data_IF_392510339701
#
_entry.id   IF_392510339701
#
_cell.length_a   1.000
_cell.length_b   1.000
_cell.length_c   1.000
_cell.angle_alpha   90.00
_cell.angle_beta   90.00
_cell.angle_gamma   90.00
#
_symmetry.space_group_name_H-M   'P 1'
#
loop_
_entity.id
_entity.type
_entity.pdbx_description
1 polymer ?
#
# COMPACT_ATOMS: atom_id res chain seq x y z
N UNK A 1 4.68 1.98 -5.94
CA UNK A 1 3.72 2.35 -6.75
C UNK A 1 2.47 1.78 -6.68
N UNK A 2 1.73 2.54 -5.83
CA UNK A 2 -0.06 1.81 -5.57
C UNK A 2 -0.30 2.47 -6.65
N UNK A 3 -2.03 1.52 -6.38
CA UNK A 3 -2.98 1.82 -7.89
C UNK A 3 -3.94 1.67 -6.95
N UNK A 4 -5.17 3.19 -8.02
CA UNK A 4 -6.89 3.03 -7.96
C UNK A 4 -7.21 1.84 -7.40
N UNK A 5 -8.51 1.69 -6.96
CA UNK A 5 -9.64 0.28 -6.84
C UNK A 5 -8.38 -0.59 -6.67
N UNK A 6 -7.18 -0.58 -5.75
CA UNK A 6 -6.78 -1.74 -5.14
C UNK A 6 -7.80 -2.50 -3.84
N UNK A 7 -7.72 -2.87 -3.97
CA UNK A 7 -8.59 -4.11 -3.31
C UNK A 7 -7.79 -3.84 -1.59
N UNK A 8 -6.58 -3.84 -1.40
CA UNK A 8 -5.84 -3.58 -0.21
C UNK A 8 -6.25 -2.49 0.57
N UNK A 9 -6.60 -1.13 -0.68
CA UNK A 9 -7.28 -0.09 -0.21
C UNK A 9 -8.92 0.18 0.20
N UNK A 10 -9.40 -0.48 0.09
CA UNK A 10 -10.97 -0.73 0.24
C UNK A 10 -11.53 -0.99 1.58
N UNK A 11 -10.64 -0.95 3.04
CA UNK A 11 -10.89 -1.34 4.07
C UNK A 11 -9.79 -0.76 4.87
N UNK A 12 -9.95 -1.54 6.16
CA UNK A 12 -9.15 -2.20 7.01
C UNK A 12 -8.81 -3.07 7.77
N UNK A 13 -7.12 -3.22 8.13
CA UNK A 13 -6.98 -4.86 8.80
C UNK A 13 -8.03 -5.72 9.84
N UNK A 14 -8.87 -4.73 10.19
CA UNK A 14 -9.91 -5.87 11.36
C UNK A 14 -11.12 -6.08 10.00
N UNK A 15 -11.92 -5.48 9.53
CA UNK A 15 -12.73 -5.84 8.08
C UNK A 15 -12.43 -6.81 7.53
N UNK A 16 -11.08 -7.50 6.87
CA UNK A 16 -10.32 -8.41 5.62
C UNK A 16 -10.53 -9.62 6.96
N UNK A 17 -9.97 -9.41 8.06
CA UNK A 17 -9.86 -10.50 8.93
C UNK A 17 -11.60 -11.12 9.20
N UNK A 18 -12.38 -9.77 9.70
CA UNK A 18 -13.77 -10.25 10.05
C UNK A 18 -14.58 -11.01 8.75
N UNK A 19 -13.94 -10.80 7.43
CA UNK A 19 -14.49 -11.18 6.19
C UNK A 19 -14.42 -12.26 6.14
N UNK A 20 -12.86 -12.88 6.46
CA UNK A 20 -12.32 -14.24 6.64
C UNK A 20 -13.19 -15.13 6.95
N UNK A 21 -13.23 -14.56 8.55
CA UNK A 21 -13.51 -15.70 9.42
C UNK A 21 -15.39 -15.87 8.83
N UNK A 22 -16.14 -14.80 8.79
CA UNK A 22 -17.39 -15.24 8.23
C UNK A 22 -18.02 -15.83 6.96
N UNK A 23 -16.64 -15.95 5.75
CA UNK A 23 -16.83 -16.73 4.91
C UNK A 23 -16.41 -17.95 4.82
N UNK A 24 -15.36 -18.25 5.73
CA UNK A 24 -14.68 -19.17 5.93
C UNK A 24 -14.09 -20.08 6.79
N UNK A 25 -14.72 -19.63 8.27
CA UNK A 25 -14.44 -19.76 9.61
C UNK A 25 -13.41 -20.47 9.85
N UNK A 26 -12.10 -19.29 9.32
CA UNK A 26 -10.97 -19.09 9.68
C UNK A 26 -10.22 -18.10 10.54
N UNK A 27 -9.68 -17.85 11.60
CA UNK A 27 -9.17 -17.01 12.12
C UNK A 27 -7.72 -16.68 11.83
N UNK A 28 -7.82 -15.42 10.74
CA UNK A 28 -6.15 -15.30 10.39
C UNK A 28 -5.77 -13.76 11.18
N UNK A 29 -6.48 -13.45 12.87
CA UNK A 29 -5.47 -12.37 13.22
C UNK A 29 -4.45 -12.76 13.74
N UNK A 30 -3.84 -13.80 13.29
CA UNK A 30 -2.23 -14.19 13.32
C UNK A 30 -1.37 -13.41 12.53
N UNK A 31 -1.97 -12.99 11.37
CA UNK A 31 -1.56 -12.59 9.73
C UNK A 31 -1.52 -11.59 9.53
N UNK A 32 -0.37 -10.19 9.57
CA UNK A 32 -0.79 -8.96 8.78
C UNK A 32 -1.07 -9.11 7.44
N UNK A 33 -1.76 -8.62 7.46
CA UNK A 33 -2.76 -8.24 5.77
C UNK A 33 -2.30 -7.10 5.11
N UNK A 34 -1.67 -6.07 5.54
CA UNK A 34 -1.26 -4.76 5.61
C UNK A 34 -2.33 -3.96 4.57
N UNK A 35 -2.84 -3.92 4.75
CA UNK A 35 -4.44 -2.86 4.30
C UNK A 35 -3.87 -1.27 4.65
N UNK A 36 -4.84 -1.20 3.06
CA UNK A 36 -4.03 0.69 3.47
C UNK A 36 -5.02 1.75 3.47
N UNK A 37 -4.90 2.15 4.52
CA UNK A 37 -6.34 3.13 4.53
C UNK A 37 -6.23 4.72 3.62
N UNK A 38 -4.82 5.33 3.77
CA UNK A 38 -4.46 6.02 3.03
C UNK A 38 -3.15 5.35 1.99
N UNK A 39 -3.70 5.81 1.06
CA UNK A 39 -2.32 4.93 -0.36
C UNK A 39 -1.75 6.34 -0.37
N UNK A 40 -1.79 7.37 -0.17
CA UNK A 40 -1.37 8.27 -0.60
C UNK A 40 0.14 8.86 0.74
N UNK A 41 -0.37 8.58 1.61
CA UNK A 41 0.45 8.89 3.20
C UNK A 41 1.15 7.61 2.87
N UNK A 42 0.51 6.44 2.77
CA UNK A 42 1.24 4.99 2.77
C UNK A 42 2.96 4.63 1.88
N UNK A 43 2.02 5.69 0.13
CA UNK A 43 2.81 5.43 -0.43
C UNK A 43 4.77 6.57 0.00
N UNK A 44 3.97 7.67 0.61
CA UNK A 44 5.34 8.59 1.13
C UNK A 44 6.01 8.43 2.20
N UNK A 45 5.20 7.29 2.85
CA UNK A 45 6.18 6.47 4.20
C UNK A 45 6.63 5.36 3.15
N UNK A 46 6.43 4.42 2.62
CA UNK A 46 7.34 3.85 1.76
C UNK A 46 8.38 4.68 0.88
N UNK A 47 8.33 5.34 0.27
CA UNK A 47 9.41 6.51 -0.41
C UNK A 47 10.29 6.78 0.43
N UNK A 48 10.04 7.51 1.98
CA UNK A 48 10.98 7.92 2.95
C UNK A 48 11.78 6.51 3.09
N UNK A 49 11.26 5.47 3.69
CA UNK A 49 11.67 4.52 4.26
C UNK A 49 12.97 4.09 2.98
N UNK A 50 12.30 4.05 1.25
CA UNK A 50 13.45 4.06 1.09
C UNK A 50 14.80 4.35 0.44
N UNK A 51 14.37 5.99 0.87
CA UNK A 51 15.65 6.89 0.68
C UNK A 51 16.16 6.97 2.13
N UNK A 52 16.08 6.53 3.21
CA UNK A 52 16.40 6.87 4.53
C UNK A 52 17.26 5.29 4.59
N UNK A 53 16.98 3.98 4.05
CA UNK A 53 17.48 3.02 3.66
C UNK A 53 19.41 3.11 4.01
N UNK A 54 19.87 2.38 4.79
CA UNK A 54 21.22 2.46 5.06
C UNK A 54 22.38 1.70 4.16
N UNK A 55 21.92 0.52 3.41
CA UNK A 55 22.59 -0.36 2.76
C UNK A 55 22.19 0.35 0.97
N UNK A 56 21.24 1.17 0.66
CA UNK A 56 20.93 1.84 -0.58
C UNK A 56 21.88 2.98 -0.80
N UNK A 57 22.25 2.92 -1.76
CA UNK A 57 23.33 3.85 -2.59
C UNK A 57 22.25 5.38 -2.60
N UNK A 58 22.78 6.83 -1.82
CA UNK A 58 22.36 7.82 -1.70
C UNK A 58 22.28 8.78 -2.82
N UNK A 59 23.05 8.58 -3.84
CA UNK A 59 22.55 8.46 -4.99
C UNK A 59 21.23 7.79 -5.99
N UNK A 60 20.95 7.37 -5.12
CA UNK A 60 19.49 6.10 -6.21
C UNK A 60 18.11 7.19 -5.94
N UNK A 61 17.45 7.42 -7.02
CA UNK A 61 16.29 8.55 -7.50
C UNK A 61 15.63 7.50 -7.47
N UNK A 62 14.43 7.40 -6.48
CA UNK A 62 13.14 7.04 -5.79
C UNK A 62 11.99 8.50 -5.78
N UNK A 63 11.05 7.86 -6.89
CA UNK A 63 9.89 8.13 -6.79
C UNK A 63 8.88 7.64 -6.87
N UNK A 64 7.65 8.08 -6.43
CA UNK A 64 6.14 7.43 -6.17
C UNK A 64 5.32 8.06 -7.19
N UNK A 65 4.45 7.02 -7.35
CA UNK A 65 3.42 7.57 -8.26
C UNK A 65 2.09 6.45 -7.95
N UNK A 66 1.01 7.51 -8.32
CA UNK A 66 -0.25 6.34 -8.26
C UNK A 66 -1.01 6.07 -9.62
N UNK A 67 -1.17 4.69 -9.97
CA UNK A 67 -1.90 4.29 -11.38
C UNK A 67 -2.66 4.11 -11.42
N UNK A 68 -3.43 4.95 -12.15
CA UNK A 68 -4.82 4.80 -12.54
C UNK A 68 -5.36 3.68 -13.24
N UNK A 69 -5.96 2.65 -12.57
CA UNK A 69 -6.56 1.11 -13.28
C UNK A 69 -7.09 1.62 -14.46
N UNK A 70 -8.42 2.56 -14.30
CA UNK A 70 -9.49 2.93 -15.22
C UNK A 70 -8.62 3.68 -16.53
N UNK A 71 -7.89 4.47 -16.76
CA UNK A 71 -7.35 5.14 -17.58
C UNK A 71 -6.17 4.91 -18.17
N UNK A 72 -5.19 4.03 -17.64
CA UNK A 72 -3.32 3.49 -17.98
C UNK A 72 -2.62 5.13 -16.81
N UNK A 73 -3.30 6.19 -16.60
CA UNK A 73 -2.21 6.54 -16.48
C UNK A 73 -1.58 6.95 -14.87
N UNK A 74 -0.29 7.39 -14.87
CA UNK A 74 0.24 7.58 -13.86
C UNK A 74 0.45 8.66 -13.24
N UNK A 75 0.11 9.13 -11.66
CA UNK A 75 -0.05 9.95 -11.64
C UNK A 75 1.04 10.28 -10.41
N UNK A 76 2.13 11.06 -10.59
CA UNK A 76 3.18 11.08 -9.98
C UNK A 76 2.69 11.66 -8.56
N UNK A 77 3.38 11.69 -7.68
CA UNK A 77 3.05 12.18 -6.12
C UNK A 77 4.87 12.90 -5.49
N UNK A 78 4.41 13.77 -5.36
CA UNK A 78 5.54 14.87 -4.87
C UNK A 78 5.30 14.29 -3.58
N UNK A 79 6.54 13.49 -2.32
CA UNK A 79 6.90 13.18 -1.40
C UNK A 79 8.03 12.73 -1.09
#
# INVERSE_FOLDING_TARGET
MPHTDCRMASGDEESIHASIESKHGIDTRSVEFKMVTDQRAALAADVESIRSYSILPKTLVVAGAIYNVGTGELEPVDC
#
